data_IF_553941897621
#
_entry.id   IF_553941897621
#
_cell.length_a   1.000
_cell.length_b   1.000
_cell.length_c   1.000
_cell.angle_alpha   90.00
_cell.angle_beta   90.00
_cell.angle_gamma   90.00
#
_symmetry.space_group_name_H-M   'P 1'
#
loop_
_entity.id
_entity.type
_entity.pdbx_description
1 polymer ?
#
# COMPACT_ATOMS: atom_id res chain seq x y z
N UNK A 1 -25.45 -35.14 -9.81
CA UNK A 1 -25.81 -34.62 -7.94
C UNK A 1 -24.91 -33.54 -7.83
N UNK A 2 -25.70 -32.29 -7.31
CA UNK A 2 -25.52 -31.17 -7.31
C UNK A 2 -24.31 -30.70 -6.46
N UNK A 3 -23.44 -29.91 -6.54
CA UNK A 3 -22.22 -29.55 -5.83
C UNK A 3 -22.66 -28.12 -4.81
N UNK A 4 -22.90 -28.63 -3.71
CA UNK A 4 -23.48 -27.79 -2.37
C UNK A 4 -22.34 -27.20 -1.46
N UNK A 5 -20.99 -27.82 -1.38
CA UNK A 5 -20.13 -27.37 -0.44
C UNK A 5 -19.54 -25.93 -1.18
N UNK A 6 -20.11 -25.57 -1.94
CA UNK A 6 -18.95 -24.06 -2.36
C UNK A 6 -19.62 -22.57 -2.06
N UNK A 7 -20.68 -22.83 -1.08
CA UNK A 7 -21.36 -21.65 -1.09
C UNK A 7 -21.62 -20.90 0.52
N UNK A 8 -20.53 -21.81 1.55
CA UNK A 8 -20.93 -21.61 2.98
C UNK A 8 -19.28 -20.83 2.75
N UNK A 9 -18.63 -19.88 2.56
CA UNK A 9 -17.36 -18.95 2.95
C UNK A 9 -18.00 -17.59 2.83
N UNK A 10 -18.96 -17.48 2.35
CA UNK A 10 -18.99 -15.50 2.33
C UNK A 10 -20.47 -15.06 3.53
N UNK A 11 -20.71 -16.21 4.36
CA UNK A 11 -21.76 -15.68 5.57
C UNK A 11 -20.88 -14.74 6.67
N UNK A 12 -21.43 -13.71 6.19
CA UNK A 12 -21.48 -12.01 7.09
C UNK A 12 -20.55 -12.50 8.73
N UNK A 13 -19.35 -12.22 8.92
CA UNK A 13 -18.92 -11.86 9.74
C UNK A 13 -18.66 -10.59 9.07
N UNK A 14 -19.12 -9.57 9.39
CA UNK A 14 -19.22 -8.05 9.70
C UNK A 14 -17.90 -8.50 10.84
N UNK A 15 -16.48 -8.76 11.26
CA UNK A 15 -15.93 -8.62 12.32
C UNK A 15 -15.66 -7.35 12.63
N UNK A 16 -16.33 -6.54 13.77
CA UNK A 16 -15.87 -5.71 14.07
C UNK A 16 -14.81 -5.39 14.96
N UNK A 17 -14.10 -4.80 13.52
CA UNK A 17 -12.59 -4.27 14.04
C UNK A 17 -12.88 -3.18 14.33
N UNK A 18 -11.52 -3.28 15.73
CA UNK A 18 -11.24 -2.44 16.96
C UNK A 18 -11.02 -1.25 15.97
N UNK A 19 -11.35 0.03 16.93
CA UNK A 19 -10.44 1.43 16.57
C UNK A 19 -8.71 1.67 16.49
N UNK A 20 -8.03 0.44 17.38
CA UNK A 20 -6.74 0.26 16.98
C UNK A 20 -6.50 -0.45 15.63
N UNK A 21 -7.22 -1.64 15.83
CA UNK A 21 -6.90 -2.27 14.26
C UNK A 21 -7.19 -1.37 13.08
N UNK A 22 -8.04 -0.59 13.01
CA UNK A 22 -8.51 0.18 11.99
C UNK A 22 -7.52 1.48 11.81
N UNK A 23 -6.91 2.08 12.86
CA UNK A 23 -5.63 2.41 12.86
C UNK A 23 -4.39 2.08 12.47
N UNK A 24 -4.27 0.86 12.38
CA UNK A 24 -3.12 -0.04 12.57
C UNK A 24 -2.65 -0.41 10.38
N UNK A 25 -4.43 -0.63 10.13
CA UNK A 25 -4.54 -0.40 9.13
C UNK A 25 -4.06 0.69 8.31
N UNK A 26 -4.73 1.65 8.77
CA UNK A 26 -4.64 3.12 7.86
C UNK A 26 -3.27 3.58 8.02
N UNK A 27 -2.17 3.05 8.89
CA UNK A 27 -0.94 3.72 9.39
C UNK A 27 -0.04 2.97 8.01
N UNK A 28 -0.07 1.83 7.81
CA UNK A 28 0.32 0.56 7.32
C UNK A 28 -0.18 1.25 5.48
N UNK A 29 -1.51 1.48 5.24
CA UNK A 29 -1.75 2.16 3.91
C UNK A 29 -1.22 3.28 3.79
N UNK A 30 -1.04 4.02 4.53
CA UNK A 30 -0.14 5.52 4.78
C UNK A 30 1.22 5.28 4.34
N UNK A 31 1.92 4.36 5.08
CA UNK A 31 3.26 4.29 4.79
C UNK A 31 3.65 3.48 3.19
N UNK A 32 2.83 2.35 2.38
CA UNK A 32 2.74 2.65 1.41
C UNK A 32 2.49 3.80 0.23
N UNK A 33 1.46 4.23 0.72
CA UNK A 33 1.49 5.52 -0.13
C UNK A 33 2.54 6.39 -0.29
N UNK A 34 3.22 6.71 0.93
CA UNK A 34 4.52 7.71 1.50
C UNK A 34 5.42 7.49 0.77
N UNK A 35 5.71 5.61 0.91
CA UNK A 35 6.79 5.46 -0.06
C UNK A 35 6.85 5.13 -1.54
N UNK A 36 5.36 4.91 -2.20
CA UNK A 36 4.84 4.70 -3.27
C UNK A 36 5.50 6.67 -3.89
N UNK A 37 4.87 7.72 -3.15
CA UNK A 37 5.36 9.57 -3.68
C UNK A 37 6.86 9.57 -3.77
N UNK A 38 7.83 8.87 -2.68
CA UNK A 38 9.32 8.75 -2.99
C UNK A 38 9.44 8.54 -3.65
N UNK A 39 9.38 6.90 -4.35
CA UNK A 39 9.75 6.51 -5.39
C UNK A 39 9.14 7.01 -6.64
N UNK A 40 8.48 7.41 -6.70
CA UNK A 40 7.88 8.27 -8.34
C UNK A 40 9.10 9.99 -8.14
N UNK A 41 8.90 10.04 -7.01
CA UNK A 41 9.96 11.46 -6.78
C UNK A 41 11.39 11.36 -7.20
N UNK A 42 12.30 9.90 -6.54
CA UNK A 42 13.23 9.40 -6.90
C UNK A 42 13.53 9.08 -8.65
N UNK A 43 12.64 8.75 -9.08
CA UNK A 43 12.16 8.76 -10.59
C UNK A 43 12.74 9.64 -11.17
N UNK A 44 11.74 10.68 -11.09
CA UNK A 44 11.93 11.78 -11.75
C UNK A 44 13.58 12.86 -11.61
N UNK A 45 13.68 12.53 -10.39
CA UNK A 45 15.28 12.83 -10.16
C UNK A 45 16.16 12.12 -10.73
N UNK A 46 15.78 11.02 -11.15
CA UNK A 46 17.03 9.92 -11.94
C UNK A 46 16.78 10.65 -13.66
N UNK A 47 15.62 11.26 -13.76
CA UNK A 47 15.21 11.74 -15.09
C UNK A 47 16.23 13.00 -15.48
N UNK A 48 16.01 13.71 -14.59
CA UNK A 48 16.57 14.84 -14.63
C UNK A 48 18.46 15.11 -14.43
N UNK A 49 19.10 14.14 -14.33
CA UNK A 49 20.65 13.85 -13.59
C UNK A 49 20.88 14.19 -14.97
N UNK A 50 22.15 14.67 -14.96
CA UNK A 50 22.78 14.91 -16.41
C UNK A 50 24.38 14.84 -15.90
N UNK A 51 24.46 15.65 -14.63
CA UNK A 51 26.02 15.06 -14.36
C UNK A 51 26.75 13.53 -13.84
N UNK A 52 27.33 13.27 -13.96
CA UNK A 52 27.93 11.76 -13.84
C UNK A 52 27.82 11.66 -11.80
N UNK A 53 27.81 12.43 -11.36
CA UNK A 53 27.74 12.03 -10.06
C UNK A 53 26.45 12.73 -9.68
N UNK A 54 25.72 13.38 -10.53
CA UNK A 54 24.13 13.75 -10.03
C UNK A 54 23.28 12.34 -10.41
N UNK A 55 24.03 11.44 -11.17
CA UNK A 55 23.89 10.25 -11.91
C UNK A 55 23.49 9.30 -11.02
N UNK A 56 24.99 9.00 -10.43
CA UNK A 56 25.28 8.26 -9.41
C UNK A 56 24.48 8.51 -8.19
N UNK A 57 24.00 9.35 -7.53
CA UNK A 57 23.11 9.75 -6.20
C UNK A 57 21.92 9.44 -6.86
N UNK A 58 21.42 9.90 -7.97
CA UNK A 58 20.00 9.58 -8.74
C UNK A 58 19.93 8.54 -8.25
N UNK A 59 20.70 7.20 -9.18
CA UNK A 59 20.33 5.79 -8.64
C UNK A 59 20.51 5.57 -7.20
N UNK A 60 21.51 5.69 -6.37
CA UNK A 60 21.06 5.36 -4.78
C UNK A 60 20.02 6.33 -4.09
N UNK A 61 19.57 7.20 -4.51
CA UNK A 61 18.03 7.46 -4.12
C UNK A 61 16.93 6.87 -4.47
N UNK A 62 17.01 6.42 -5.73
CA UNK A 62 16.06 5.62 -6.43
C UNK A 62 15.79 4.00 -6.24
N UNK A 63 17.33 3.19 -5.87
CA UNK A 63 17.44 2.03 -4.99
C UNK A 63 16.84 1.92 -3.94
N UNK A 64 17.30 3.08 -3.11
CA UNK A 64 17.03 3.09 -1.73
C UNK A 64 14.91 3.75 -1.18
N UNK A 65 14.50 4.11 -2.54
CA UNK A 65 12.91 4.78 -2.25
C UNK A 65 12.35 2.85 -3.12
N UNK A 66 12.61 2.69 -3.68
CA UNK A 66 12.33 1.09 -4.18
C UNK A 66 12.14 0.61 -2.91
N UNK A 67 13.40 -0.40 -2.64
CA UNK A 67 13.23 -0.70 -1.34
C UNK A 67 12.31 -0.19 -0.30
N UNK A 68 12.48 0.60 0.49
CA UNK A 68 11.83 1.47 0.57
C UNK A 68 9.60 0.97 0.71
N UNK A 69 9.62 0.99 -0.81
CA UNK A 69 8.44 0.94 -1.31
C UNK A 69 7.75 -0.79 -1.11
N UNK A 70 8.51 -1.96 -1.60
CA UNK A 70 8.45 -3.22 -1.57
C UNK A 70 8.42 -3.71 -0.53
N UNK A 71 9.57 -3.02 0.67
CA UNK A 71 8.89 -3.21 2.12
C UNK A 71 7.47 -3.10 2.62
N UNK A 72 7.18 -2.00 2.37
CA UNK A 72 6.02 -1.28 3.08
C UNK A 72 4.60 -2.37 2.41
N UNK A 73 4.72 -2.33 0.89
CA UNK A 73 3.60 -3.19 0.02
C UNK A 73 4.15 -4.62 0.82
N UNK A 74 5.05 -5.41 1.44
CA UNK A 74 5.20 -6.85 1.95
C UNK A 74 4.53 -6.66 2.79
N UNK A 75 4.54 -5.43 4.10
CA UNK A 75 3.96 -5.44 5.21
C UNK A 75 2.32 -5.26 5.20
N UNK A 76 1.57 -4.17 3.89
CA UNK A 76 0.68 -4.52 3.52
C UNK A 76 0.03 -5.69 3.36
N UNK A 77 0.67 -6.63 2.57
CA UNK A 77 0.42 -7.96 2.00
C UNK A 77 0.25 -9.06 3.01
N UNK A 78 0.97 -8.82 4.42
CA UNK A 78 1.00 -9.75 5.33
C UNK A 78 -0.07 -9.21 6.26
N UNK A 79 -0.64 -8.40 6.24
CA UNK A 79 -1.85 -7.57 6.88
C UNK A 79 -3.57 -8.10 6.08
N UNK A 80 -3.27 -8.80 4.67
CA UNK A 80 -3.90 -8.73 3.80
C UNK A 80 -4.83 -7.55 3.02
N UNK A 81 -4.18 -6.13 3.40
CA UNK A 81 -4.58 -5.31 3.01
C UNK A 81 -4.12 -5.12 1.40
N UNK A 82 -5.15 -5.50 0.24
CA UNK A 82 -5.12 -4.94 -1.25
C UNK A 82 -5.49 -4.00 -1.65
N UNK A 83 -5.60 -3.72 -3.05
CA UNK A 83 -5.66 -2.55 -3.56
C UNK A 83 -6.88 -2.22 -3.48
N UNK A 84 -8.07 -3.16 -3.40
CA UNK A 84 -9.28 -2.70 -3.24
C UNK A 84 -9.96 -2.54 -1.62
N UNK A 85 -9.12 -2.98 -0.58
CA UNK A 85 -8.82 -2.65 1.13
C UNK A 85 -8.59 -1.38 1.07
N UNK A 86 -7.45 -0.75 0.27
CA UNK A 86 -6.57 0.73 0.62
C UNK A 86 -7.92 1.49 -0.18
N UNK A 87 -8.50 0.90 -1.06
CA UNK A 87 -9.50 1.86 -1.76
C UNK A 87 -10.67 2.14 -0.52
N UNK A 88 -11.10 1.21 0.08
CA UNK A 88 -12.15 1.60 0.64
C UNK A 88 -11.37 1.86 2.24
N UNK A 89 -10.61 1.81 2.66
CA UNK A 89 -10.12 2.45 3.67
C UNK A 89 -9.72 3.85 3.20
N UNK A 90 -9.74 4.83 2.52
CA UNK A 90 -9.05 5.76 1.61
C UNK A 90 -10.73 6.54 1.30
N UNK A 91 -11.45 5.86 1.20
CA UNK A 91 -12.99 6.15 0.97
C UNK A 91 -13.79 6.16 2.56
N UNK A 92 -13.41 5.67 3.47
CA UNK A 92 -13.99 5.84 4.57
C UNK A 92 -13.55 6.77 5.56
N UNK A 93 -12.06 6.94 5.84
CA UNK A 93 -11.60 8.23 6.14
C UNK A 93 -11.97 10.06 5.30
N UNK A 94 -11.78 9.62 4.15
CA UNK A 94 -12.10 11.00 3.45
C UNK A 94 -13.86 10.79 3.60
N UNK A 95 -14.62 10.38 4.44
CA UNK A 95 -16.20 10.51 4.54
C UNK A 95 -16.47 9.89 3.28
N UNK A 96 -16.55 9.21 2.65
CA UNK A 96 -17.13 8.96 1.59
C UNK A 96 -17.67 7.73 1.07
N UNK A 97 -17.58 6.93 2.00
CA UNK A 97 -18.32 5.35 2.20
C UNK A 97 -18.82 5.65 3.46
N UNK A 98 -20.44 5.35 3.11
CA UNK A 98 -21.10 5.51 4.35
C UNK A 98 -21.76 3.95 4.44
#
# INVERSE_FOLDING_TARGET
MKMWWRQHRKENQEEYMTADEQERLWNVYMDVRRSQVEWERAHLLFQEATGQDQIDYAIYILEAAERKYQMNLKQAKRLNLNGADMHYLKGKREGKVN
#
